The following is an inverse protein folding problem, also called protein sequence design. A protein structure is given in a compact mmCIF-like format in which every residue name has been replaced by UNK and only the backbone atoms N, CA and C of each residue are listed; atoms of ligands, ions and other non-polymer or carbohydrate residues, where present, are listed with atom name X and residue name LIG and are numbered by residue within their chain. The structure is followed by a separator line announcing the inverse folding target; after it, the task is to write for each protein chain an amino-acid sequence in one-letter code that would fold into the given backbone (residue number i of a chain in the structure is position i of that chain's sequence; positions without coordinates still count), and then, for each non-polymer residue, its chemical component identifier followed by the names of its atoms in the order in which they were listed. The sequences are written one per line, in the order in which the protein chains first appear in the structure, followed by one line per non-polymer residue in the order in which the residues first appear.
data_IF_637950266995
#
_entry.id   IF_637950266995
#
_cell.length_a   1.000
_cell.length_b   1.000
_cell.length_c   1.000
_cell.angle_alpha   90.00
_cell.angle_beta   90.00
_cell.angle_gamma   90.00
#
_symmetry.space_group_name_H-M   'P 1'
#
loop_
_entity.id
_entity.type
_entity.pdbx_description
1 polymer ?
#
# COMPACT_ATOMS: atom_id res chain seq x y z
N UNK A 1 2.86 3.10 10.41
CA UNK A 1 3.33 4.36 9.77
C UNK A 1 3.06 5.31 11.14
N UNK A 2 4.25 4.52 12.17
CA UNK A 2 4.38 5.48 13.72
C UNK A 2 5.08 7.03 13.89
N UNK A 3 5.67 6.91 12.89
CA UNK A 3 6.52 7.89 13.37
C UNK A 3 7.05 8.88 12.30
N UNK A 4 6.24 9.25 10.49
CA UNK A 4 6.02 9.93 9.40
C UNK A 4 7.57 9.13 9.33
N UNK A 5 8.27 8.35 9.37
CA UNK A 5 9.74 7.67 8.87
C UNK A 5 9.50 6.91 7.15
N UNK A 6 8.28 7.48 6.85
CA UNK A 6 7.94 6.65 5.52
C UNK A 6 7.71 7.47 4.53
N UNK A 7 8.41 8.17 4.14
CA UNK A 7 8.15 9.30 3.24
C UNK A 7 7.84 8.87 1.60
N UNK A 8 7.80 7.43 0.93
CA UNK A 8 7.19 7.10 -0.06
C UNK A 8 6.85 5.55 0.69
N UNK A 9 6.19 4.89 -0.64
CA UNK A 9 5.43 3.78 -0.02
C UNK A 9 5.72 2.56 -2.05
N UNK A 10 6.66 2.27 -1.96
CA UNK A 10 7.17 1.93 -3.58
C UNK A 10 6.17 0.15 -3.39
N UNK A 11 4.86 -0.16 -4.22
CA UNK A 11 4.52 -1.66 -4.27
C UNK A 11 5.05 -1.92 -5.29
N UNK A 12 4.70 -3.34 -5.84
CA UNK A 12 4.76 -4.05 -6.93
C UNK A 12 3.57 -5.12 -6.66
N UNK A 13 2.42 -4.68 -7.57
CA UNK A 13 1.30 -5.86 -8.11
C UNK A 13 1.67 -6.86 -8.88
N UNK A 14 1.27 -8.08 -8.56
CA UNK A 14 1.88 -8.97 -9.86
C UNK A 14 -0.28 -9.74 -9.84
N UNK A 15 -0.58 -9.65 -10.88
CA UNK A 15 -1.53 -10.78 -11.51
C UNK A 15 -2.12 -12.08 -10.72
N UNK A 16 -1.45 -11.94 -9.47
CA UNK A 16 -2.04 -13.48 -8.69
C UNK A 16 -3.26 -13.33 -7.44
N UNK A 17 -3.79 -14.55 -7.58
CA UNK A 17 -4.51 -14.65 -6.32
C UNK A 17 -4.03 -15.72 -5.45
N UNK A 18 -3.93 -15.31 -3.87
CA UNK A 18 -2.85 -15.85 -3.12
C UNK A 18 -3.90 -16.57 -1.86
N UNK A 19 -5.11 -15.98 -1.70
CA UNK A 19 -6.27 -16.54 -0.62
C UNK A 19 -6.23 -15.60 0.41
N UNK A 20 -7.04 -16.08 1.46
CA UNK A 20 -7.05 -15.22 2.61
C UNK A 20 -6.48 -15.44 3.62
N UNK A 21 -5.57 -16.25 3.77
CA UNK A 21 -4.74 -16.92 4.60
C UNK A 21 -3.22 -16.90 4.17
N UNK A 22 -2.88 -16.23 3.10
CA UNK A 22 -1.84 -15.41 2.64
C UNK A 22 -1.67 -14.21 3.53
N UNK A 23 0.12 -14.08 3.27
CA UNK A 23 0.73 -13.44 3.98
C UNK A 23 0.26 -11.75 3.60
N UNK A 24 0.08 -10.92 5.05
CA UNK A 24 -0.40 -9.98 4.42
C UNK A 24 0.75 -8.71 4.00
N UNK A 25 0.05 -7.90 3.06
CA UNK A 25 1.19 -6.76 2.48
C UNK A 25 1.91 -5.63 4.03
N UNK A 26 1.04 -5.32 4.67
CA UNK A 26 1.43 -4.08 5.82
C UNK A 26 0.66 -5.27 7.36
N UNK A 27 1.25 -4.99 8.70
CA UNK A 27 0.55 -5.20 9.38
C UNK A 27 -0.05 -4.25 10.04
N UNK A 28 -1.14 -3.19 10.28
CA UNK A 28 -1.49 -2.05 10.46
C UNK A 28 -2.61 -2.14 11.79
N UNK A 29 -2.49 -1.17 12.50
CA UNK A 29 -3.58 -1.41 13.59
C UNK A 29 -5.08 -0.81 13.37
N UNK A 30 -5.98 -1.91 13.64
CA UNK A 30 -7.20 -1.80 13.47
C UNK A 30 -8.10 0.14 13.35
N UNK A 31 -8.21 0.30 12.44
CA UNK A 31 -9.13 1.71 12.18
C UNK A 31 -10.52 1.22 12.64
N UNK A 32 -11.22 2.01 13.62
CA UNK A 32 -12.23 2.36 13.93
C UNK A 32 -12.97 2.83 13.23
N UNK A 33 -13.31 3.59 12.65
CA UNK A 33 -13.63 4.40 11.49
C UNK A 33 -12.47 5.05 10.16
N UNK A 34 -13.91 4.92 8.99
CA UNK A 34 -13.07 5.30 7.61
C UNK A 34 -12.22 6.82 8.19
N UNK A 35 -12.29 7.78 9.03
CA UNK A 35 -12.45 8.95 9.17
C UNK A 35 -10.51 8.87 9.72
N UNK A 36 -10.75 7.66 10.42
CA UNK A 36 -8.89 7.49 10.88
C UNK A 36 -8.02 6.74 9.82
N UNK A 37 -8.74 6.84 8.42
CA UNK A 37 -7.63 6.05 7.77
C UNK A 37 -6.58 6.64 7.55
N UNK A 38 -5.29 6.03 6.86
CA UNK A 38 -4.12 6.78 6.50
C UNK A 38 -4.04 7.02 4.83
N UNK A 39 -4.44 8.34 4.85
CA UNK A 39 -4.41 8.92 3.64
C UNK A 39 -3.00 8.55 2.92
N UNK A 40 -3.05 8.52 0.87
CA UNK A 40 -2.00 8.20 0.76
C UNK A 40 -2.28 8.96 -0.84
N UNK A 41 -1.03 9.85 -0.93
CA UNK A 41 -1.44 10.21 -2.13
C UNK A 41 -0.58 9.59 -3.38
N UNK A 42 -1.03 9.31 -4.41
CA UNK A 42 -0.37 8.44 -5.51
C UNK A 42 0.23 9.67 -6.31
N UNK A 43 1.70 9.09 -6.41
CA UNK A 43 2.71 9.73 -6.85
C UNK A 43 3.60 9.39 -8.29
N UNK A 44 2.96 8.22 -8.83
CA UNK A 44 3.48 7.42 -10.12
C UNK A 44 2.84 6.05 -10.05
N UNK A 45 1.85 5.30 -11.11
CA UNK A 45 1.27 4.26 -11.35
C UNK A 45 1.89 4.05 -12.80
N UNK A 46 2.53 2.74 -12.68
CA UNK A 46 2.92 2.13 -14.51
C UNK A 46 2.58 0.32 -14.53
N UNK A 47 3.22 0.36 -15.60
CA UNK A 47 2.85 -1.21 -15.91
C UNK A 47 4.25 -1.77 -16.01
N UNK A 48 5.07 -2.88 -15.38
CA UNK A 48 6.22 -2.84 -15.85
C UNK A 48 6.20 -4.83 -15.72
N UNK A 49 5.82 -5.08 -17.28
CA UNK A 49 5.59 -6.40 -17.93
C UNK A 49 3.91 -6.76 -17.45
N UNK A 50 3.59 -7.74 -16.39
CA UNK A 50 2.41 -7.65 -16.47
C UNK A 50 2.28 -7.36 -14.99
N UNK A 51 3.22 -7.24 -14.27
CA UNK A 51 3.13 -5.98 -12.61
C UNK A 51 2.98 -4.34 -13.15
N UNK A 52 1.82 -4.28 -12.11
CA UNK A 52 1.94 -2.87 -11.60
C UNK A 52 2.75 -2.16 -10.78
N UNK A 53 3.24 -1.47 -10.82
CA UNK A 53 4.22 -0.43 -10.00
C UNK A 53 3.38 0.95 -9.56
N UNK A 54 3.28 0.87 -8.59
CA UNK A 54 2.51 2.00 -7.65
C UNK A 54 3.47 2.70 -6.53
N UNK A 55 4.07 4.08 -6.85
CA UNK A 55 4.42 5.21 -5.48
C UNK A 55 3.74 6.34 -4.89
N UNK A 56 3.42 5.44 -3.63
CA UNK A 56 2.37 6.72 -2.98
C UNK A 56 3.12 7.11 -1.89
N UNK A 57 2.75 8.30 -1.29
CA UNK A 57 3.43 8.94 -0.48
C UNK A 57 2.15 9.40 0.80
N UNK A 58 2.38 9.19 2.03
CA UNK A 58 1.60 9.51 3.22
C UNK A 58 1.32 11.24 3.22
N UNK A 59 0.02 11.43 3.54
CA UNK A 59 -0.30 13.29 3.52
C UNK A 59 -0.29 13.56 4.72
#
# INVERSE_FOLDING_TARGET
MHAGLVDELLLYIAPVLLGDSARPLLHLPTLADMAARWQLRMLDQRMLGEDMRLLLRPH
#
